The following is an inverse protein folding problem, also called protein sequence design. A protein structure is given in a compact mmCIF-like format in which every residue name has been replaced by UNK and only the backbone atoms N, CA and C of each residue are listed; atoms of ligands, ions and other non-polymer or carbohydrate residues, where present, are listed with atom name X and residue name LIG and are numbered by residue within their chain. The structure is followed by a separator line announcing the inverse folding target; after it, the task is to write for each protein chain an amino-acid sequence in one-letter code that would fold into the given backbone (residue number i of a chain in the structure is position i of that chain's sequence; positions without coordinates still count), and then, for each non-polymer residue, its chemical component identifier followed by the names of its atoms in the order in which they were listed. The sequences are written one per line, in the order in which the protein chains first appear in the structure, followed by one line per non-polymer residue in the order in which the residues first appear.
data_IF_649614011914
#
_entry.id   IF_649614011914
#
_cell.length_a   1.000
_cell.length_b   1.000
_cell.length_c   1.000
_cell.angle_alpha   90.00
_cell.angle_beta   90.00
_cell.angle_gamma   90.00
#
_symmetry.space_group_name_H-M   'P 1'
#
loop_
_entity.id
_entity.type
_entity.pdbx_description
1 polymer ?
#
# COMPACT_ATOMS: atom_id res chain seq x y z
N UNK A 1 42.53 9.64 -4.81
CA UNK A 1 41.54 10.49 -5.89
C UNK A 1 40.37 9.86 -6.08
N UNK A 2 39.09 10.02 -5.32
CA UNK A 2 37.66 9.43 -6.42
C UNK A 2 36.91 9.47 -6.93
N UNK A 3 37.15 9.41 -8.02
CA UNK A 3 36.12 10.08 -9.59
C UNK A 3 34.84 9.38 -9.38
N UNK A 4 34.15 10.71 -9.38
CA UNK A 4 33.06 10.13 -9.59
C UNK A 4 32.75 10.26 -10.80
N UNK A 5 31.94 9.05 -11.38
CA UNK A 5 31.56 9.25 -13.17
C UNK A 5 30.03 9.42 -12.46
N UNK A 6 29.78 10.80 -13.08
CA UNK A 6 28.64 10.88 -13.43
C UNK A 6 28.10 10.40 -14.48
N UNK A 7 27.25 9.70 -14.27
CA UNK A 7 26.14 8.73 -14.90
C UNK A 7 24.24 9.37 -15.23
N UNK A 8 24.64 10.86 -15.45
CA UNK A 8 22.75 11.17 -16.10
C UNK A 8 22.00 10.43 -16.65
N UNK A 9 21.39 9.13 -16.09
CA UNK A 9 19.99 8.86 -16.48
C UNK A 9 19.24 10.04 -17.29
N UNK A 10 19.61 10.24 -18.72
CA UNK A 10 18.52 11.33 -19.49
C UNK A 10 17.49 10.12 -19.50
N UNK A 11 16.18 10.58 -18.80
CA UNK A 11 14.85 9.84 -18.77
C UNK A 11 14.18 10.63 -19.58
N UNK A 12 14.22 10.32 -20.74
CA UNK A 12 13.36 10.98 -21.98
C UNK A 12 11.78 11.10 -21.85
N UNK A 13 10.98 10.55 -20.73
CA UNK A 13 9.41 10.91 -20.34
C UNK A 13 8.88 10.94 -22.23
N UNK A 14 8.91 10.29 -22.68
CA UNK A 14 7.81 10.23 -24.50
C UNK A 14 6.41 10.09 -23.56
N UNK A 15 5.71 10.96 -23.84
CA UNK A 15 4.14 10.80 -22.82
C UNK A 15 3.25 10.13 -24.48
N UNK A 16 3.03 8.84 -24.16
CA UNK A 16 2.27 8.40 -24.82
C UNK A 16 0.95 8.22 -24.91
N UNK A 17 -0.26 8.44 -25.59
CA UNK A 17 -1.35 8.66 -25.85
C UNK A 17 -2.10 7.72 -24.94
N UNK A 18 -3.19 7.80 -24.01
CA UNK A 18 -3.91 6.62 -23.89
C UNK A 18 -4.50 5.75 -24.36
N UNK A 19 -3.84 4.49 -24.23
CA UNK A 19 -4.51 3.65 -25.18
C UNK A 19 -5.59 2.66 -24.32
N UNK A 20 -7.04 2.54 -24.93
CA UNK A 20 -7.32 1.79 -24.43
C UNK A 20 -7.25 0.61 -23.32
N UNK A 21 -7.76 0.99 -21.74
CA UNK A 21 -7.86 -0.33 -20.89
C UNK A 21 -8.26 -1.53 -20.84
N UNK A 22 -6.83 -2.31 -21.32
CA UNK A 22 -7.43 -4.10 -21.23
C UNK A 22 -7.52 -3.63 -19.56
N UNK A 23 -8.61 -4.73 -19.69
CA UNK A 23 -8.62 -5.60 -17.56
C UNK A 23 -7.10 -6.15 -17.77
N UNK A 24 -6.20 -5.24 -17.06
CA UNK A 24 -4.69 -6.19 -16.80
C UNK A 24 -4.63 -6.63 -15.77
N UNK A 25 -5.01 -7.86 -15.15
CA UNK A 25 -5.19 -8.76 -13.85
C UNK A 25 -3.95 -7.94 -12.84
N UNK A 26 -3.30 -6.85 -13.28
CA UNK A 26 -2.13 -6.49 -12.17
C UNK A 26 -2.70 -4.93 -11.49
N UNK A 27 -2.01 -5.17 -10.51
CA UNK A 27 -2.63 -4.21 -9.25
C UNK A 27 -2.29 -2.90 -9.91
N UNK A 28 -3.45 -1.62 -9.56
CA UNK A 28 -3.34 -0.53 -9.78
C UNK A 28 -1.61 0.02 -9.51
N UNK A 29 -1.18 1.02 -10.44
CA UNK A 29 0.39 1.59 -10.18
C UNK A 29 -0.05 2.85 -9.38
N UNK A 30 -1.45 3.46 -9.70
CA UNK A 30 -1.51 5.05 -8.35
C UNK A 30 -2.09 4.45 -7.01
N UNK A 31 -1.04 4.80 -6.10
CA UNK A 31 -1.86 4.86 -4.74
C UNK A 31 -3.08 5.27 -4.51
N UNK A 32 -3.82 6.60 -5.65
CA UNK A 32 -4.80 6.93 -5.45
C UNK A 32 -6.12 5.82 -5.49
N UNK A 33 -5.57 4.74 -6.64
CA UNK A 33 -6.82 3.97 -6.57
C UNK A 33 -7.01 3.07 -5.18
N UNK A 34 -6.37 3.28 -4.42
CA UNK A 34 -6.69 2.52 -3.34
C UNK A 34 -7.40 2.86 -2.08
N UNK A 35 -7.08 4.53 -2.42
CA UNK A 35 -8.24 5.18 -1.54
C UNK A 35 -9.67 4.66 -1.55
N UNK A 36 -10.37 4.49 -2.68
CA UNK A 36 -11.44 4.44 -2.41
C UNK A 36 -11.47 2.46 -1.90
N UNK A 37 -10.40 1.96 -1.59
CA UNK A 37 -10.72 0.60 -0.75
C UNK A 37 -10.17 0.55 0.54
N UNK A 38 -10.01 1.76 1.39
CA UNK A 38 -10.12 2.32 2.66
C UNK A 38 -11.54 1.62 3.24
N UNK A 39 -12.34 2.17 3.23
CA UNK A 39 -14.14 1.25 3.77
C UNK A 39 -13.74 0.26 4.04
N UNK A 40 -13.32 -0.63 2.81
CA UNK A 40 -13.32 -2.21 3.10
C UNK A 40 -12.62 -2.46 4.02
N UNK A 41 -11.24 -1.39 3.91
CA UNK A 41 -10.40 -1.98 5.18
C UNK A 41 -10.79 -1.80 6.78
N UNK A 42 -11.44 -0.97 6.68
CA UNK A 42 -12.21 -0.63 7.51
C UNK A 42 -13.34 -1.74 8.27
N UNK A 43 -14.12 -1.64 7.43
CA UNK A 43 -14.75 -3.34 7.44
C UNK A 43 -14.05 -4.43 8.09
N UNK A 44 -13.06 -4.70 7.56
CA UNK A 44 -12.32 -5.60 8.10
C UNK A 44 -11.67 -5.50 9.75
N UNK A 45 -11.18 -4.58 10.09
CA UNK A 45 -10.64 -4.23 10.66
C UNK A 45 -12.17 -4.00 12.21
N UNK A 46 -13.20 -4.29 11.79
CA UNK A 46 -14.16 -3.84 13.02
C UNK A 46 -14.66 -5.04 13.66
N UNK A 47 -13.96 -6.56 13.59
CA UNK A 47 -13.42 -7.20 14.69
C UNK A 47 -13.10 -6.85 15.53
N UNK A 48 -11.76 -5.94 15.58
CA UNK A 48 -10.79 -5.60 16.43
C UNK A 48 -10.91 -3.78 16.73
N UNK A 49 -11.55 -3.47 17.26
CA UNK A 49 -12.06 -1.82 17.76
C UNK A 49 -10.90 -0.93 18.23
N UNK A 50 -9.86 -1.93 18.65
CA UNK A 50 -8.68 -1.43 19.28
C UNK A 50 -7.61 -0.65 18.03
N UNK A 51 -7.43 -1.58 17.42
CA UNK A 51 -6.62 -1.76 15.97
C UNK A 51 -7.57 -0.81 15.27
N UNK A 52 -8.70 -0.88 14.40
CA UNK A 52 -9.44 0.30 14.05
C UNK A 52 -9.59 1.60 14.80
N UNK A 53 -10.03 2.16 15.73
CA UNK A 53 -9.58 3.14 16.46
C UNK A 53 -7.78 3.87 16.26
N UNK A 54 -6.79 2.62 16.07
CA UNK A 54 -5.54 3.46 15.65
C UNK A 54 -5.40 3.78 14.14
N UNK A 55 -6.25 2.78 13.68
CA UNK A 55 -6.12 2.64 12.31
C UNK A 55 -6.72 4.19 11.50
N UNK A 56 -7.53 4.41 12.36
CA UNK A 56 -8.73 5.47 12.37
C UNK A 56 -7.64 6.96 12.24
N UNK A 57 -6.80 7.03 13.82
CA UNK A 57 -6.19 8.41 14.11
C UNK A 57 -5.11 8.56 13.36
N UNK A 58 -5.16 7.01 12.37
CA UNK A 58 -3.70 7.72 10.92
C UNK A 58 -4.17 8.27 9.67
N UNK A 59 -3.15 8.89 9.53
CA UNK A 59 -3.16 10.26 8.62
C UNK A 59 -3.68 9.87 7.58
N UNK A 60 -4.65 10.19 6.21
CA UNK A 60 -5.45 9.14 4.88
C UNK A 60 -4.21 8.32 4.19
N UNK A 61 -2.82 9.16 4.18
CA UNK A 61 -1.50 8.89 3.60
C UNK A 61 -1.30 7.50 4.10
N UNK A 62 -1.10 7.21 5.37
CA UNK A 62 -0.93 5.48 5.59
C UNK A 62 -1.58 4.64 5.81
N UNK A 63 -2.98 5.05 5.58
CA UNK A 63 -4.48 4.35 5.67
C UNK A 63 -4.62 3.96 3.69
N UNK A 64 -4.21 4.57 3.11
CA UNK A 64 -3.75 4.05 1.68
C UNK A 64 -3.01 3.18 1.48
N UNK A 65 -1.05 3.28 2.43
CA UNK A 65 -0.28 2.10 2.53
C UNK A 65 -1.06 1.02 2.48
N UNK A 66 -2.20 1.56 3.51
CA UNK A 66 -2.32 -0.16 4.15
C UNK A 66 -3.40 -0.87 3.24
N UNK A 67 -3.85 -0.31 2.65
CA UNK A 67 -5.00 -0.51 1.72
C UNK A 67 -4.53 -1.24 0.26
N UNK A 68 -2.73 -0.28 -0.07
CA UNK A 68 -2.33 -1.16 -1.07
C UNK A 68 -1.74 -2.16 -0.45
N UNK A 69 -1.08 -2.37 0.56
CA UNK A 69 -0.39 -3.70 1.05
C UNK A 69 -1.25 -4.74 0.91
N UNK A 70 -2.83 -4.67 1.10
CA UNK A 70 -3.69 -5.52 1.77
C UNK A 70 -4.10 -6.45 0.20
N UNK A 71 -4.43 -5.16 -0.75
CA UNK A 71 -5.47 -4.97 -2.18
C UNK A 71 -4.49 -5.09 -3.49
N UNK A 72 -3.44 -5.16 -3.16
CA UNK A 72 -2.26 -5.27 -4.36
C UNK A 72 -1.91 -6.68 -4.77
N UNK A 73 -2.52 -7.33 -3.51
CA UNK A 73 -2.71 -9.17 -3.48
C UNK A 73 -3.54 -9.27 -4.55
N UNK A 74 -3.17 -10.38 -5.42
CA UNK A 74 -4.40 -10.81 -6.32
C UNK A 74 -5.96 -11.93 -5.44
N UNK A 75 -4.52 -13.27 -5.14
CA UNK A 75 -4.95 -13.49 -4.13
C UNK A 75 -5.62 -13.64 -2.94
N UNK A 76 -6.99 -14.17 -2.70
CA UNK A 76 -7.12 -13.72 -1.19
C UNK A 76 -6.95 -14.61 -0.01
N UNK A 77 -6.42 -15.69 -0.51
CA UNK A 77 -5.87 -15.95 0.80
C UNK A 77 -4.44 -15.49 1.54
N UNK A 78 -3.72 -14.69 0.26
CA UNK A 78 -2.63 -13.95 0.73
C UNK A 78 -3.15 -12.45 1.24
N UNK A 79 -4.53 -11.98 0.84
CA UNK A 79 -5.11 -11.07 1.53
C UNK A 79 -5.51 -10.82 2.31
N UNK A 80 -6.29 -12.10 3.26
CA UNK A 80 -5.81 -12.46 4.68
C UNK A 80 -5.04 -12.60 5.13
N UNK A 81 -4.26 -13.39 5.04
CA UNK A 81 -2.37 -13.11 5.22
C UNK A 81 -2.00 -11.96 5.56
N UNK A 82 -2.52 -10.84 4.85
CA UNK A 82 -1.97 -9.32 4.69
C UNK A 82 -2.52 -8.90 6.14
N UNK A 83 -4.19 -9.05 6.31
CA UNK A 83 -5.22 -8.41 6.97
C UNK A 83 -4.37 -8.66 8.18
N UNK A 84 -4.05 -10.12 8.61
CA UNK A 84 -3.23 -10.37 9.46
C UNK A 84 -2.04 -9.75 10.30
N UNK A 85 -1.14 -10.05 9.18
CA UNK A 85 -0.06 -9.09 9.56
C UNK A 85 -0.10 -7.24 9.67
N UNK A 86 -1.16 -6.66 9.11
CA UNK A 86 -1.73 -4.90 9.34
C UNK A 86 -2.13 -5.58 10.98
N UNK A 87 -2.97 -6.14 11.55
CA UNK A 87 -3.61 -6.39 12.63
C UNK A 87 -2.69 -6.35 13.69
N UNK A 88 -1.78 -6.94 13.47
CA UNK A 88 -0.11 -7.30 14.49
C UNK A 88 0.68 -6.22 14.20
N UNK A 89 0.93 -5.94 13.41
CA UNK A 89 1.95 -4.60 13.02
C UNK A 89 0.94 -3.08 14.13
N UNK A 90 0.07 -2.89 13.69
CA UNK A 90 -0.76 -1.98 14.33
C UNK A 90 -1.07 -1.62 15.81
N UNK A 91 -1.34 -3.59 16.14
CA UNK A 91 -1.59 -3.54 17.52
C UNK A 91 -0.15 -3.11 18.16
N UNK A 92 0.78 -3.59 17.63
CA UNK A 92 2.21 -3.16 18.03
C UNK A 92 2.51 -1.81 17.72
N UNK A 93 1.59 -0.76 17.48
CA UNK A 93 1.69 0.59 17.61
C UNK A 93 2.81 1.13 16.29
N UNK A 94 2.93 0.02 15.08
CA UNK A 94 3.42 0.68 13.95
C UNK A 94 2.24 0.82 12.93
N UNK A 95 3.05 2.27 12.10
CA UNK A 95 1.78 2.59 11.55
C UNK A 95 1.80 2.29 9.93
N UNK A 96 2.66 1.29 9.69
CA UNK A 96 2.93 0.99 7.94
C UNK A 96 3.50 -0.35 8.42
N UNK A 97 3.30 -1.77 7.62
CA UNK A 97 4.06 -2.82 7.11
C UNK A 97 5.49 -2.83 7.29
N UNK A 98 6.64 -1.72 6.54
CA UNK A 98 7.76 -1.40 6.48
C UNK A 98 8.46 -1.56 8.24
N UNK A 99 7.79 0.06 8.39
CA UNK A 99 8.22 -0.31 9.64
C UNK A 99 8.43 -1.35 10.82
N UNK A 100 7.43 -2.05 10.86
CA UNK A 100 7.09 -3.51 11.71
C UNK A 100 8.25 -4.67 11.26
N UNK A 101 8.64 -4.59 9.86
CA UNK A 101 9.49 -5.25 9.06
C UNK A 101 10.82 -5.12 9.46
N UNK A 102 11.10 -3.93 9.51
CA UNK A 102 12.91 -3.14 10.46
C UNK A 102 13.04 -3.44 12.05
N UNK A 103 12.11 -3.38 12.24
CA UNK A 103 12.23 -3.87 14.01
C UNK A 103 13.17 -5.35 13.99
#
# INVERSE_FOLDING_TARGET
MVGLNDVFTVVGLKAEKPSKKQPSSKPSQSVGDYEALIPEVEKDLQDAPEVLAFYQSLTPGYRRDWARYIYSAVQEETREKRREDMKTALAAGYKTMDLYRRR
#
